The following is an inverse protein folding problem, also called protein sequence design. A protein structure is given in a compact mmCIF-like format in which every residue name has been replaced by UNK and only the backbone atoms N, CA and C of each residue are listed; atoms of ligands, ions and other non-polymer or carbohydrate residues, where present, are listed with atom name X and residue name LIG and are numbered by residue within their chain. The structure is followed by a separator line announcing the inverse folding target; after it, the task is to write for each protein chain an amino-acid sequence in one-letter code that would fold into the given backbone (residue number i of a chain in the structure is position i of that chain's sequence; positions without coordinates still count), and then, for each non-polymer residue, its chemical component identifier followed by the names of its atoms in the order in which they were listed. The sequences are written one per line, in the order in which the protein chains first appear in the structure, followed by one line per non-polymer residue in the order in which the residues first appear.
data_IF_386582208589
#
_entry.id   IF_386582208589
#
_cell.length_a   1.000
_cell.length_b   1.000
_cell.length_c   1.000
_cell.angle_alpha   90.00
_cell.angle_beta   90.00
_cell.angle_gamma   90.00
#
_symmetry.space_group_name_H-M   'P 1'
#
loop_
_entity.id
_entity.type
_entity.pdbx_description
1 polymer ?
#
# COMPACT_ATOMS: atom_id res chain seq x y z
N UNK A 1 31.01 -29.74 40.68
CA UNK A 1 30.39 -28.63 40.11
C UNK A 1 30.56 -28.47 38.73
N UNK A 2 29.39 -28.68 38.23
CA UNK A 2 29.34 -27.86 36.91
C UNK A 2 28.16 -26.55 36.98
N UNK A 3 28.95 -25.38 36.58
CA UNK A 3 28.34 -23.89 36.85
C UNK A 3 27.35 -23.80 35.11
N UNK A 4 26.26 -23.84 35.03
CA UNK A 4 25.66 -23.69 33.70
C UNK A 4 25.03 -21.87 34.16
N UNK A 5 25.47 -20.90 32.90
CA UNK A 5 25.20 -19.57 32.65
C UNK A 5 23.68 -20.06 31.84
N UNK A 6 22.62 -19.72 32.23
CA UNK A 6 21.69 -19.37 31.70
C UNK A 6 21.76 -18.09 31.49
N UNK A 7 22.41 -18.23 30.35
CA UNK A 7 21.93 -16.43 29.40
C UNK A 7 20.35 -16.62 29.11
N UNK A 8 19.47 -16.03 29.71
CA UNK A 8 18.51 -15.65 29.45
C UNK A 8 18.81 -13.98 28.52
N UNK A 9 18.79 -14.98 27.41
CA UNK A 9 18.66 -13.48 26.68
C UNK A 9 17.06 -13.15 26.40
N UNK A 10 17.05 -11.62 27.06
CA UNK A 10 15.91 -11.25 27.66
C UNK A 10 15.65 -10.27 26.81
N UNK A 11 14.99 -11.10 25.34
CA UNK A 11 14.57 -10.23 24.49
C UNK A 11 13.14 -9.93 25.07
N UNK A 12 13.24 -8.73 25.53
CA UNK A 12 11.54 -8.21 26.07
C UNK A 12 10.49 -8.17 24.90
N UNK A 13 9.52 -9.07 25.14
CA UNK A 13 8.43 -9.28 24.54
C UNK A 13 7.35 -7.90 24.63
N UNK A 14 7.71 -7.15 25.40
CA UNK A 14 6.90 -6.11 25.15
C UNK A 14 7.32 -4.65 23.97
N UNK A 15 9.11 -4.67 24.16
CA UNK A 15 9.37 -4.16 22.74
C UNK A 15 9.44 -5.20 21.68
N UNK A 16 9.25 -6.31 21.02
CA UNK A 16 9.21 -6.65 20.01
C UNK A 16 7.62 -6.51 19.85
N UNK A 17 7.02 -6.15 20.67
CA UNK A 17 4.78 -6.37 20.30
C UNK A 17 4.98 -4.69 20.22
N UNK A 18 5.55 -4.11 20.77
CA UNK A 18 5.65 -2.72 20.56
C UNK A 18 5.54 -2.47 19.36
N UNK A 19 7.23 -2.60 18.98
CA UNK A 19 8.00 -2.31 17.21
C UNK A 19 7.04 -3.37 16.38
N UNK A 20 6.15 -4.20 16.34
CA UNK A 20 5.22 -5.07 15.99
C UNK A 20 4.29 -4.20 15.80
N UNK A 21 3.80 -3.60 16.96
CA UNK A 21 2.47 -2.85 16.79
C UNK A 21 2.68 -0.85 15.88
N UNK A 22 4.56 -0.63 16.45
CA UNK A 22 4.66 0.70 15.33
C UNK A 22 4.60 0.21 13.90
N UNK A 23 5.27 -1.41 13.57
CA UNK A 23 5.22 -2.26 12.31
C UNK A 23 3.89 -2.39 11.36
N UNK A 24 2.76 -2.32 12.16
CA UNK A 24 1.56 -2.80 11.98
C UNK A 24 0.50 -1.50 11.69
N UNK A 25 0.95 -0.34 12.01
CA UNK A 25 0.62 0.96 11.93
C UNK A 25 1.19 1.73 10.99
N UNK A 26 2.21 0.98 10.41
CA UNK A 26 2.62 1.75 8.94
C UNK A 26 2.17 0.69 7.86
N UNK A 27 1.87 -0.62 8.35
CA UNK A 27 1.03 -1.33 7.18
C UNK A 27 -0.44 -1.15 7.29
N UNK A 28 -1.51 -0.17 7.48
CA UNK A 28 -2.60 0.20 7.64
C UNK A 28 -2.62 1.33 6.19
N UNK A 29 -1.92 1.98 5.69
CA UNK A 29 -1.69 2.72 4.91
C UNK A 29 -0.46 3.33 4.33
N UNK A 30 0.51 2.29 3.74
CA UNK A 30 1.85 2.86 3.44
C UNK A 30 1.68 3.88 2.22
N UNK A 31 2.72 4.95 2.82
CA UNK A 31 2.78 5.99 1.26
C UNK A 31 3.96 6.39 0.90
N UNK A 32 4.45 6.18 -0.52
CA UNK A 32 5.33 7.06 -0.58
C UNK A 32 5.30 8.16 -1.04
N UNK A 33 6.43 8.99 -0.79
CA UNK A 33 6.41 10.57 -1.97
C UNK A 33 7.58 10.45 -2.70
N UNK A 34 6.92 10.68 -3.97
CA UNK A 34 7.47 10.84 -5.79
C UNK A 34 7.57 12.50 -5.76
N UNK A 35 9.12 13.14 -5.68
CA UNK A 35 9.65 14.47 -6.10
C UNK A 35 10.13 14.53 -7.06
N UNK A 36 9.86 15.79 -7.81
CA UNK A 36 10.79 16.40 -8.84
C UNK A 36 10.42 17.72 -9.78
N UNK A 37 10.84 17.78 -10.88
CA UNK A 37 10.63 18.85 -11.37
C UNK A 37 9.21 18.60 -12.04
N UNK A 38 8.36 19.58 -12.45
CA UNK A 38 6.61 19.34 -12.38
C UNK A 38 6.80 18.11 -13.58
N UNK A 39 7.48 18.69 -14.92
CA UNK A 39 7.00 17.96 -15.87
C UNK A 39 7.67 16.35 -15.77
N UNK A 40 8.93 16.24 -15.00
CA UNK A 40 9.12 15.10 -14.58
C UNK A 40 8.09 14.40 -14.08
N UNK A 41 7.26 15.14 -12.67
CA UNK A 41 6.22 14.30 -12.23
C UNK A 41 5.07 13.93 -13.13
N UNK A 42 4.91 14.62 -14.11
CA UNK A 42 3.76 14.13 -15.23
C UNK A 42 4.66 13.14 -15.59
N UNK A 43 5.64 12.40 -16.23
CA UNK A 43 5.81 11.72 -16.55
C UNK A 43 6.08 10.45 -15.62
N UNK A 44 6.40 10.59 -14.59
CA UNK A 44 6.57 9.60 -13.40
C UNK A 44 5.24 9.23 -12.95
N UNK A 45 4.08 10.06 -13.24
CA UNK A 45 2.92 9.49 -12.86
C UNK A 45 2.30 8.53 -14.11
N UNK A 46 2.41 8.94 -15.31
CA UNK A 46 2.14 7.81 -16.92
C UNK A 46 3.02 6.99 -16.86
N UNK A 47 4.65 6.44 -16.16
CA UNK A 47 4.80 5.64 -16.19
C UNK A 47 4.49 4.58 -15.13
N UNK A 48 4.50 5.20 -13.54
CA UNK A 48 3.24 4.36 -12.57
C UNK A 48 2.04 3.72 -13.13
N UNK A 49 1.40 4.75 -13.96
CA UNK A 49 0.29 4.37 -14.09
C UNK A 49 0.19 3.12 -15.36
N UNK A 50 1.10 3.15 -15.69
CA UNK A 50 1.64 2.17 -16.72
C UNK A 50 1.97 0.66 -16.26
N UNK A 51 2.77 1.02 -15.42
CA UNK A 51 3.26 -0.14 -14.58
C UNK A 51 2.56 -0.81 -13.59
N UNK A 52 0.85 0.13 -13.15
CA UNK A 52 0.29 -0.73 -12.04
C UNK A 52 -0.72 -1.21 -13.15
N UNK A 53 -0.99 -0.98 -14.30
CA UNK A 53 -1.83 -1.77 -15.43
C UNK A 53 -1.14 -2.85 -15.67
N UNK A 54 -0.32 -2.49 -16.77
CA UNK A 54 0.40 -3.54 -17.23
C UNK A 54 1.52 -4.98 -16.28
N UNK A 55 2.13 -4.33 -15.61
CA UNK A 55 3.24 -5.11 -14.88
C UNK A 55 2.37 -6.09 -13.27
N UNK A 56 1.76 -4.51 -12.86
CA UNK A 56 1.20 -5.55 -11.17
C UNK A 56 -0.67 -5.23 -11.74
N UNK A 57 -1.70 -5.31 -12.61
CA UNK A 57 -2.53 -5.78 -12.98
C UNK A 57 -3.88 -4.93 -11.95
N UNK A 58 -3.55 -3.98 -11.77
CA UNK A 58 -4.47 -3.40 -11.43
C UNK A 58 -5.19 -2.72 -12.07
N UNK A 59 -6.76 -1.93 -12.02
CA UNK A 59 -7.32 -1.19 -12.95
C UNK A 59 -7.74 -0.46 -12.17
N UNK A 60 -8.11 0.97 -13.24
CA UNK A 60 -8.39 2.33 -12.96
C UNK A 60 -9.55 2.49 -12.57
N UNK A 61 -10.29 3.19 -11.21
CA UNK A 61 -11.69 3.40 -11.01
C UNK A 61 -11.32 4.70 -11.22
N UNK A 62 -12.55 5.56 -11.89
CA UNK A 62 -13.24 6.87 -11.74
C UNK A 62 -13.94 6.76 -10.38
N UNK A 63 -13.97 8.07 -9.75
CA UNK A 63 -14.79 8.14 -8.86
C UNK A 63 -15.20 9.33 -8.60
N UNK A 64 -16.16 9.50 -8.74
CA UNK A 64 -17.15 11.28 -8.85
C UNK A 64 -16.96 12.22 -8.07
N UNK A 65 -16.10 13.05 -8.50
CA UNK A 65 -15.25 14.09 -7.43
C UNK A 65 -13.64 13.87 -7.58
N UNK A 66 -13.39 12.76 -8.55
CA UNK A 66 -11.78 13.05 -7.95
C UNK A 66 -11.12 14.30 -9.36
N UNK A 67 -10.93 15.28 -8.73
CA UNK A 67 -10.13 16.06 -10.12
C UNK A 67 -9.32 15.69 -10.58
N UNK A 68 -8.32 16.16 -11.80
CA UNK A 68 -7.32 15.44 -12.04
C UNK A 68 -6.10 14.97 -11.48
N UNK A 69 -5.64 15.50 -10.52
CA UNK A 69 -5.02 15.53 -9.44
C UNK A 69 -4.69 13.86 -8.45
N UNK A 70 -5.71 13.36 -8.72
CA UNK A 70 -6.21 11.83 -8.01
C UNK A 70 -6.57 10.89 -9.15
N UNK A 71 -5.96 9.37 -8.85
CA UNK A 71 -5.95 8.58 -9.40
C UNK A 71 -6.06 7.03 -8.28
N UNK A 72 -7.04 6.46 -8.79
CA UNK A 72 -7.74 5.41 -7.68
C UNK A 72 -7.22 4.16 -8.26
N UNK A 73 -6.68 3.12 -8.13
CA UNK A 73 -6.35 1.78 -9.22
C UNK A 73 -7.00 0.73 -7.75
N UNK A 74 -7.39 -0.34 -8.49
CA UNK A 74 -7.67 -1.59 -7.29
C UNK A 74 -7.38 -2.60 -7.75
N UNK A 75 -6.67 -3.55 -7.39
CA UNK A 75 -6.36 -5.07 -7.28
C UNK A 75 -7.15 -6.00 -6.67
N UNK A 76 -7.93 -6.46 -7.93
CA UNK A 76 -9.06 -7.50 -7.08
C UNK A 76 -10.21 -7.34 -7.15
N UNK A 77 -11.04 -8.07 -7.60
CA UNK A 77 -12.69 -7.79 -7.79
C UNK A 77 -13.72 -9.13 -8.04
N UNK A 78 -14.78 -9.22 -7.75
CA UNK A 78 -16.02 -10.46 -7.73
C UNK A 78 -14.96 -11.47 -8.62
N UNK A 79 -14.52 -11.59 -9.66
CA UNK A 79 -14.56 -12.54 -10.65
C UNK A 79 -13.00 -12.85 -10.17
N UNK A 80 -12.22 -12.62 -9.96
CA UNK A 80 -10.67 -12.94 -8.87
C UNK A 80 -11.30 -13.66 -7.97
N UNK A 81 -12.21 -13.18 -7.01
CA UNK A 81 -12.79 -13.73 -5.88
C UNK A 81 -13.45 -14.98 -5.90
N UNK A 82 -14.21 -14.97 -7.04
CA UNK A 82 -14.96 -16.30 -7.41
C UNK A 82 -13.54 -17.64 -8.15
N UNK A 83 -12.60 -17.17 -8.54
CA UNK A 83 -11.88 -17.58 -9.21
C UNK A 83 -10.75 -18.58 -8.16
N UNK A 84 -10.59 -17.68 -6.86
CA UNK A 84 -9.97 -18.25 -6.08
C UNK A 84 -10.65 -18.81 -5.18
N UNK A 85 -11.91 -18.66 -4.49
CA UNK A 85 -13.05 -19.51 -3.98
C UNK A 85 -13.06 -20.94 -4.74
N UNK A 86 -13.31 -20.58 -5.81
CA UNK A 86 -13.69 -22.20 -7.16
C UNK A 86 -12.24 -22.70 -7.28
N UNK A 87 -10.70 -22.36 -6.92
CA UNK A 87 -9.31 -22.85 -6.96
C UNK A 87 -9.52 -23.62 -5.26
N UNK A 88 -9.96 -22.75 -4.83
CA UNK A 88 -9.60 -23.24 -2.74
C UNK A 88 -10.83 -24.61 -3.20
N UNK A 89 -11.62 -24.38 -3.79
CA UNK A 89 -13.21 -25.74 -3.53
C UNK A 89 -12.23 -26.80 -4.18
N UNK A 90 -11.74 -27.03 -5.52
CA UNK A 90 -11.18 -27.59 -6.50
C UNK A 90 -9.42 -28.13 -5.54
N UNK A 91 -9.22 -28.08 -4.89
CA UNK A 91 -7.83 -27.80 -4.03
C UNK A 91 -7.90 -29.01 -2.80
N UNK A 92 -8.91 -28.97 -2.18
CA UNK A 92 -9.18 -29.51 -1.14
C UNK A 92 -8.74 -29.21 -0.09
N UNK A 93 -8.26 -28.38 1.05
CA UNK A 93 -6.95 -28.44 1.67
C UNK A 93 -6.64 -26.70 2.58
N UNK A 94 -7.58 -26.25 2.74
CA UNK A 94 -7.32 -24.89 3.35
C UNK A 94 -6.25 -24.18 3.28
N UNK A 95 -5.42 -24.03 2.07
CA UNK A 95 -4.71 -22.56 2.49
C UNK A 95 -4.85 -21.61 1.33
N UNK A 96 -5.92 -21.00 1.51
CA UNK A 96 -6.24 -19.98 0.78
C UNK A 96 -5.47 -18.92 0.60
N UNK A 97 -4.94 -18.42 -0.45
CA UNK A 97 -4.32 -17.60 -0.41
C UNK A 97 -4.92 -16.30 -1.08
N UNK A 98 -4.83 -15.05 -0.29
CA UNK A 98 -4.86 -13.67 -0.41
C UNK A 98 -6.59 -13.57 -0.67
N UNK A 99 -7.23 -12.92 0.38
CA UNK A 99 -8.51 -12.23 -0.20
C UNK A 99 -8.55 -10.88 0.16
N UNK A 100 -7.15 -10.41 -0.50
CA UNK A 100 -7.21 -8.85 -0.28
C UNK A 100 -7.07 -7.82 -1.80
N UNK A 101 -8.54 -6.79 -1.27
CA UNK A 101 -8.88 -6.01 -2.46
C UNK A 101 -7.79 -4.74 -1.89
N UNK A 102 -6.64 -4.69 -2.49
CA UNK A 102 -5.95 -3.89 -2.91
C UNK A 102 -6.32 -2.35 -3.11
N UNK A 103 -6.70 -1.22 -2.58
CA UNK A 103 -6.14 -0.18 -3.07
C UNK A 103 -5.40 1.19 -3.79
N UNK A 104 -4.89 1.54 -4.44
CA UNK A 104 -3.71 2.34 -4.42
C UNK A 104 -4.30 3.71 -5.19
N UNK A 105 -3.90 4.76 -4.56
CA UNK A 105 -4.05 6.20 -5.21
C UNK A 105 -2.71 6.85 -5.24
N UNK A 106 -2.93 7.26 -6.47
CA UNK A 106 -1.86 8.02 -6.81
C UNK A 106 -2.49 9.58 -6.86
N UNK A 107 -1.95 10.39 -5.66
CA UNK A 107 -2.66 11.70 -5.48
C UNK A 107 -1.40 12.83 -6.05
N UNK A 108 -1.41 13.90 -6.30
CA UNK A 108 -0.60 15.19 -6.66
C UNK A 108 -1.27 16.37 -5.62
N UNK A 109 -0.47 16.47 -4.90
CA UNK A 109 -0.82 17.54 -3.61
C UNK A 109 -0.10 19.14 -4.54
N UNK A 110 0.43 18.98 -5.08
CA UNK A 110 1.64 19.69 -5.96
C UNK A 110 1.85 19.32 -6.93
N UNK A 111 2.50 20.61 -7.47
CA UNK A 111 3.03 20.41 -9.11
C UNK A 111 4.46 19.56 -9.23
N UNK A 112 5.31 19.51 -8.08
CA UNK A 112 6.73 19.02 -7.74
C UNK A 112 6.53 17.73 -6.89
N UNK A 113 5.33 17.19 -6.55
CA UNK A 113 5.14 15.76 -5.66
C UNK A 113 4.13 15.22 -6.09
N UNK A 114 4.15 13.81 -6.14
CA UNK A 114 2.98 12.63 -6.24
C UNK A 114 3.34 11.79 -4.93
N UNK A 115 1.75 11.79 -4.56
CA UNK A 115 1.94 10.54 -3.14
C UNK A 115 1.59 9.11 -3.39
N UNK A 116 2.17 7.93 -3.79
CA UNK A 116 1.63 6.89 -4.19
C UNK A 116 1.09 6.31 -2.48
N UNK A 117 -0.24 6.08 -2.28
CA UNK A 117 -0.57 5.74 -0.62
C UNK A 117 -1.20 4.28 -0.92
N UNK A 118 -1.30 3.39 -0.44
CA UNK A 118 -2.01 1.65 -0.64
C UNK A 118 -2.76 1.65 0.52
N UNK A 119 -4.20 1.40 -0.06
CA UNK A 119 -4.67 1.04 1.49
C UNK A 119 -5.36 -0.27 1.55
N UNK A 120 -5.19 -1.36 2.17
CA UNK A 120 -5.27 -2.38 1.80
C UNK A 120 -6.05 -2.87 3.42
N UNK A 121 -7.41 -3.96 3.37
CA UNK A 121 -7.19 -4.51 4.72
C UNK A 121 -6.97 -5.99 4.63
N UNK A 122 -5.91 -6.70 5.15
CA UNK A 122 -5.73 -7.78 5.30
C UNK A 122 -6.98 -8.57 6.38
N UNK A 123 -7.89 -8.84 6.15
CA UNK A 123 -8.98 -9.84 7.08
C UNK A 123 -8.13 -10.81 7.51
N UNK A 124 -7.31 -11.73 7.08
CA UNK A 124 -6.98 -12.96 7.20
C UNK A 124 -5.79 -12.91 8.18
N UNK A 125 -5.16 -11.73 8.56
CA UNK A 125 -3.90 -11.81 9.60
C UNK A 125 -2.81 -12.55 9.65
N UNK A 126 -2.63 -13.43 7.93
CA UNK A 126 -1.84 -14.40 7.64
C UNK A 126 -0.89 -14.56 6.99
N UNK A 127 -0.61 -13.40 6.29
CA UNK A 127 0.56 -12.78 6.03
C UNK A 127 0.20 -10.68 5.72
N UNK A 128 1.71 -10.63 6.13
CA UNK A 128 1.83 -8.96 5.95
C UNK A 128 1.75 -8.66 4.80
N UNK A 129 1.06 -7.72 4.28
CA UNK A 129 1.31 -6.82 3.37
C UNK A 129 2.71 -5.73 2.97
N UNK A 130 3.55 -6.11 2.58
CA UNK A 130 4.28 -5.07 2.39
C UNK A 130 4.59 -4.49 0.93
N UNK A 131 4.36 -3.05 0.74
CA UNK A 131 4.20 -2.39 -0.23
C UNK A 131 5.84 -2.58 -0.49
N UNK A 132 6.71 -2.71 -0.20
CA UNK A 132 8.52 -2.78 -0.85
C UNK A 132 8.52 -3.98 -1.68
N UNK A 133 7.51 -5.05 -1.10
CA UNK A 133 8.00 -6.41 -2.23
C UNK A 133 6.75 -6.40 -3.62
N UNK A 134 5.53 -5.29 -3.23
CA UNK A 134 5.17 -5.31 -4.50
C UNK A 134 5.42 -3.92 -5.47
N UNK A 135 5.98 -2.92 -5.00
CA UNK A 135 5.99 -1.49 -5.57
C UNK A 135 7.43 -1.54 -5.76
N UNK A 136 8.51 -2.24 -4.52
CA UNK A 136 9.71 -1.46 -4.67
C UNK A 136 10.97 -1.53 -5.74
N UNK A 137 10.53 -2.79 -6.57
CA UNK A 137 10.86 -2.81 -8.05
C UNK A 137 10.79 -1.44 -9.37
N UNK A 138 9.33 -2.06 -9.13
CA UNK A 138 8.77 -0.42 -9.87
C UNK A 138 8.96 0.92 -9.68
N UNK A 139 9.59 0.94 -8.42
CA UNK A 139 9.97 2.81 -7.90
C UNK A 139 11.42 2.44 -8.01
N UNK A 140 12.27 1.65 -7.75
CA UNK A 140 12.86 1.72 -8.01
C UNK A 140 13.92 1.56 -9.62
N UNK A 141 13.05 1.12 -10.31
CA UNK A 141 13.31 1.04 -11.81
C UNK A 141 12.79 2.55 -12.59
N UNK A 142 11.73 3.23 -11.47
CA UNK A 142 11.78 4.71 -11.75
C UNK A 142 12.20 5.29 -11.36
N UNK A 143 12.66 5.05 -10.46
CA UNK A 143 14.55 6.43 -9.94
C UNK A 143 15.73 6.16 -10.85
N UNK A 144 16.31 4.89 -11.31
CA UNK A 144 16.94 4.90 -12.06
C UNK A 144 16.57 5.15 -13.73
N UNK A 145 16.11 5.47 -14.27
CA UNK A 145 15.23 5.78 -15.08
C UNK A 145 15.12 7.02 -15.35
N UNK A 146 14.58 7.90 -14.31
CA UNK A 146 14.51 9.37 -14.11
C UNK A 146 15.61 9.83 -12.59
N UNK A 147 16.84 10.33 -13.11
CA UNK A 147 17.49 11.19 -11.94
C UNK A 147 17.06 12.07 -11.70
N UNK A 148 16.51 12.58 -11.92
CA UNK A 148 15.59 14.28 -11.60
C UNK A 148 14.75 13.71 -10.55
N UNK A 149 14.30 12.45 -10.74
CA UNK A 149 12.50 12.18 -10.17
C UNK A 149 13.49 11.62 -8.53
N UNK A 150 13.01 12.08 -6.96
CA UNK A 150 13.30 10.93 -6.23
C UNK A 150 11.92 10.54 -5.45
N UNK A 151 12.20 9.22 -5.08
CA UNK A 151 11.25 8.21 -4.48
C UNK A 151 11.36 8.47 -3.04
N UNK A 152 11.19 8.78 -1.91
CA UNK A 152 11.16 8.66 -0.39
C UNK A 152 10.90 6.81 0.26
N UNK A 153 11.87 7.02 1.40
CA UNK A 153 11.20 5.68 2.44
C UNK A 153 9.97 5.59 2.52
N UNK A 154 9.04 4.59 2.49
CA UNK A 154 7.51 4.54 2.90
C UNK A 154 7.52 5.27 4.06
N UNK A 155 6.28 5.99 4.52
CA UNK A 155 5.70 6.43 5.84
C UNK A 155 4.67 6.16 5.88
N UNK A 156 3.92 5.81 7.14
CA UNK A 156 2.26 5.90 7.70
C UNK A 156 1.54 6.90 7.28
N UNK A 157 0.48 7.13 6.17
CA UNK A 157 -0.26 8.24 5.62
C UNK A 157 -0.98 8.64 7.12
N UNK A 158 -1.11 8.38 7.93
CA UNK A 158 -1.97 8.83 9.42
C UNK A 158 -0.73 10.29 9.80
N UNK A 159 0.38 10.30 9.17
CA UNK A 159 1.09 11.50 9.35
C UNK A 159 0.58 12.77 8.08
N UNK A 160 -0.44 12.20 7.15
CA UNK A 160 -0.40 13.20 6.16
C UNK A 160 -1.85 14.50 6.72
N UNK A 161 -1.89 15.39 6.33
CA UNK A 161 -2.95 16.21 6.60
C UNK A 161 -4.12 15.69 6.26
N UNK A 162 -5.19 16.18 6.58
CA UNK A 162 -6.50 15.39 6.86
C UNK A 162 -7.37 16.10 5.54
N UNK A 163 -6.56 17.01 4.91
CA UNK A 163 -7.46 17.11 3.68
C UNK A 163 -7.06 16.29 2.82
N UNK A 164 -5.88 15.35 2.27
CA UNK A 164 -5.35 14.76 1.13
C UNK A 164 -6.06 13.57 1.53
N UNK A 165 -6.31 12.96 0.12
CA UNK A 165 -6.93 12.10 -0.27
C UNK A 165 -6.19 10.32 0.35
N UNK A 166 -4.66 11.33 0.35
CA UNK A 166 -4.01 10.18 0.77
C UNK A 166 -4.10 9.61 2.62
N UNK A 167 -4.40 10.98 2.98
CA UNK A 167 -4.67 10.60 4.80
C UNK A 167 -5.66 9.37 4.79
N UNK A 168 -5.79 8.76 5.88
CA UNK A 168 -7.38 8.33 5.87
C UNK A 168 -8.51 9.06 6.32
N UNK A 169 -8.26 10.11 6.80
CA UNK A 169 -9.16 11.01 7.16
C UNK A 169 -9.79 11.10 5.88
N UNK A 170 -9.14 12.04 5.35
CA UNK A 170 -9.10 12.52 3.53
C UNK A 170 -9.56 11.49 3.00
N UNK A 171 -9.50 9.91 2.80
CA UNK A 171 -9.93 8.31 1.65
C UNK A 171 -11.18 8.33 2.48
N UNK A 172 -11.55 8.67 4.22
CA UNK A 172 -12.57 8.13 4.00
C UNK A 172 -13.84 9.20 3.98
N UNK A 173 -13.59 10.89 3.88
CA UNK A 173 -14.06 11.62 3.71
C UNK A 173 -14.42 11.58 1.52
N UNK A 174 -13.57 10.76 1.17
CA UNK A 174 -13.77 11.11 -0.28
C UNK A 174 -14.41 9.53 -0.64
N UNK A 175 -14.79 8.88 0.42
CA UNK A 175 -15.19 7.60 -0.29
C UNK A 175 -16.17 6.82 0.38
N UNK A 176 -16.89 7.90 1.43
CA UNK A 176 -17.60 7.76 2.38
C UNK A 176 -17.04 6.77 3.75
N UNK A 177 -17.70 7.05 4.94
CA UNK A 177 -17.19 6.85 5.91
C UNK A 177 -17.65 4.73 6.31
N UNK A 178 -18.73 4.68 5.47
CA UNK A 178 -19.13 3.49 5.35
C UNK A 178 -18.18 2.51 4.53
N UNK A 179 -17.42 2.47 3.33
CA UNK A 179 -16.86 2.43 2.68
C UNK A 179 -15.36 2.26 3.17
N UNK A 180 -15.04 3.49 3.74
CA UNK A 180 -13.93 3.46 4.76
C UNK A 180 -13.22 2.60 5.68
N UNK A 181 -14.36 2.37 6.35
CA UNK A 181 -14.52 1.59 7.86
C UNK A 181 -14.02 0.04 7.16
N UNK A 182 -14.21 -0.16 5.88
CA UNK A 182 -13.86 -1.95 5.17
C UNK A 182 -12.41 -1.64 4.73
N UNK A 183 -12.16 0.00 4.48
CA UNK A 183 -10.77 0.36 4.35
C UNK A 183 -9.70 0.22 5.54
N UNK A 184 -10.07 0.62 6.38
CA UNK A 184 -9.06 0.87 7.56
C UNK A 184 -8.94 -0.48 8.88
#
# INVERSE_FOLDING_TARGET
MAEHPSDANGVDPHADAQAALERLRVSVSPTAAISGPPHRIDEAIAELDRALQSGLGFRPRDVEGSGPNLRLYRLGGRMRWFRANLTEALVSGGGGRFNISYHVLLERPRPDEVLLTVHGTDTSFRARYDPQEVFGATLSALAERMPDVAVSDWFSSETLPPQLASSPAGFARWVGAGRAFWWG
#
